data_IF_052962195956
#
_entry.id   IF_052962195956
#
_cell.length_a   1.000
_cell.length_b   1.000
_cell.length_c   1.000
_cell.angle_alpha   90.00
_cell.angle_beta   90.00
_cell.angle_gamma   90.00
#
_symmetry.space_group_name_H-M   'P 1'
#
loop_
_entity.id
_entity.type
_entity.pdbx_description
1 polymer ?
#
# COMPACT_ATOMS: atom_id res chain seq x y z
N UNK A 1 23.48 -0.50 4.06
CA UNK A 1 24.16 -1.85 3.89
C UNK A 1 22.70 -1.83 1.91
N UNK A 2 23.19 -1.24 0.98
CA UNK A 2 22.46 -0.76 -0.07
C UNK A 2 21.90 -2.41 -1.09
N UNK A 3 20.93 -2.66 -0.33
CA UNK A 3 19.97 -3.62 -1.41
C UNK A 3 20.17 -2.59 -2.12
N UNK A 4 20.75 -3.00 -3.79
CA UNK A 4 20.44 -2.88 -4.64
C UNK A 4 19.06 -3.42 -5.50
N UNK A 5 18.10 -3.13 -5.32
CA UNK A 5 16.98 -4.17 -6.15
C UNK A 5 17.33 -3.49 -7.54
N UNK A 6 17.21 -4.25 -7.77
CA UNK A 6 16.74 -4.57 -9.42
C UNK A 6 15.45 -3.68 -9.81
N UNK A 7 15.38 -2.32 -10.45
CA UNK A 7 14.12 -1.44 -9.96
C UNK A 7 13.67 -1.92 -11.65
N UNK A 8 12.20 -2.93 -10.99
CA UNK A 8 11.79 -3.06 -12.33
C UNK A 8 10.84 -2.20 -12.92
N UNK A 9 11.05 -1.69 -13.70
CA UNK A 9 10.67 -0.47 -14.38
C UNK A 9 9.31 -1.19 -15.36
N UNK A 10 8.44 -0.73 -15.19
CA UNK A 10 6.94 -1.64 -15.62
C UNK A 10 7.04 -0.19 -17.00
N UNK A 11 6.67 -1.07 -17.80
CA UNK A 11 5.91 -0.17 -19.60
C UNK A 11 4.53 0.36 -18.74
N UNK A 12 4.07 1.48 -18.57
CA UNK A 12 2.68 2.70 -18.69
C UNK A 12 3.01 2.63 -20.13
N UNK A 13 2.50 2.05 -21.13
CA UNK A 13 2.43 2.14 -22.51
C UNK A 13 0.66 2.94 -22.57
N UNK A 14 0.80 4.96 -22.32
CA UNK A 14 0.24 5.44 -22.28
C UNK A 14 -0.17 5.54 -24.16
N UNK A 15 -1.25 4.86 -24.31
CA UNK A 15 -1.70 4.91 -25.72
C UNK A 15 -2.73 5.69 -25.76
N UNK A 16 -2.34 7.11 -26.38
CA UNK A 16 -3.94 8.49 -26.82
C UNK A 16 -4.98 7.74 -27.91
N UNK A 17 -4.64 6.69 -28.44
CA UNK A 17 -5.33 7.15 -29.89
C UNK A 17 -6.50 5.66 -29.98
N UNK A 18 -5.91 4.45 -28.69
CA UNK A 18 -6.99 3.04 -29.83
C UNK A 18 -8.31 3.58 -28.91
N UNK A 19 -9.60 3.81 -29.86
CA UNK A 19 -11.14 3.54 -29.72
C UNK A 19 -11.02 1.92 -30.27
N UNK A 20 -11.93 1.33 -29.56
CA UNK A 20 -12.00 -0.02 -29.52
C UNK A 20 -12.28 -0.96 -31.22
N UNK A 21 -11.83 -2.47 -31.36
CA UNK A 21 -12.34 -3.30 -32.29
C UNK A 21 -11.23 -4.31 -32.76
N UNK A 22 -11.47 -5.52 -31.35
CA UNK A 22 -11.27 -6.79 -31.46
C UNK A 22 -10.36 -7.66 -32.03
N UNK A 23 -10.10 -8.64 -32.14
CA UNK A 23 -10.28 -9.89 -31.47
C UNK A 23 -9.78 -11.18 -30.98
N UNK A 24 -9.84 -12.13 -30.21
CA UNK A 24 -9.69 -12.71 -29.05
C UNK A 24 -8.56 -13.91 -28.93
N UNK A 25 -8.20 -14.21 -28.15
CA UNK A 25 -7.71 -15.47 -27.41
C UNK A 25 -8.05 -15.86 -26.57
N UNK A 26 -8.85 -16.76 -26.23
CA UNK A 26 -10.15 -17.24 -25.73
C UNK A 26 -9.32 -17.97 -24.31
N UNK A 27 -9.35 -17.50 -23.31
CA UNK A 27 -8.93 -18.21 -22.05
C UNK A 27 -10.05 -17.74 -20.96
N UNK A 28 -10.43 -18.93 -20.20
CA UNK A 28 -11.82 -19.33 -19.80
C UNK A 28 -11.58 -18.09 -18.24
N UNK A 29 -13.12 -17.52 -18.18
CA UNK A 29 -13.37 -17.14 -17.12
C UNK A 29 -12.48 -16.92 -15.71
N UNK A 30 -12.51 -15.58 -15.25
CA UNK A 30 -13.77 -15.04 -14.30
C UNK A 30 -13.65 -13.53 -14.62
N UNK A 31 -15.21 -12.45 -14.74
CA UNK A 31 -15.58 -11.45 -14.91
C UNK A 31 -15.70 -10.82 -13.10
N UNK A 32 -14.84 -10.22 -12.58
CA UNK A 32 -15.49 -8.67 -11.94
C UNK A 32 -14.89 -8.66 -10.28
N UNK A 33 -13.90 -7.82 -10.49
CA UNK A 33 -14.21 -7.31 -9.44
C UNK A 33 -12.68 -5.53 -9.34
N UNK A 34 -13.05 -4.15 -9.71
CA UNK A 34 -12.40 -3.08 -10.07
C UNK A 34 -10.61 -3.94 -8.89
N UNK A 35 -9.66 -3.77 -10.17
CA UNK A 35 -8.49 -4.11 -9.60
C UNK A 35 -8.03 -3.09 -8.53
N UNK A 36 -7.57 -3.29 -7.32
CA UNK A 36 -7.08 -2.70 -6.11
C UNK A 36 -6.17 -2.19 -6.14
N UNK A 37 -5.41 -1.15 -5.57
CA UNK A 37 -4.03 -0.97 -5.78
C UNK A 37 -3.87 0.06 -6.65
N UNK A 38 -2.36 0.52 -7.43
CA UNK A 38 -1.62 1.04 -8.31
C UNK A 38 -1.52 0.00 -9.65
N UNK A 39 -2.03 0.75 -10.74
CA UNK A 39 -1.52 0.02 -11.98
C UNK A 39 -0.68 0.62 -12.35
N UNK A 40 0.86 -0.73 -12.19
CA UNK A 40 1.96 -0.14 -12.76
C UNK A 40 2.61 -0.41 -14.07
N UNK A 41 1.68 -0.95 -14.81
CA UNK A 41 1.44 -1.50 -16.05
C UNK A 41 2.22 -3.02 -16.43
N UNK A 42 2.78 -2.95 -17.89
CA UNK A 42 3.02 -4.76 -18.20
C UNK A 42 4.45 -4.97 -18.03
N UNK A 43 4.67 -6.51 -17.44
CA UNK A 43 6.44 -6.70 -17.55
C UNK A 43 7.33 -6.03 -18.91
N UNK A 44 8.32 -5.78 -18.72
CA UNK A 44 8.87 -5.78 -20.00
C UNK A 44 8.95 -7.07 -20.90
N UNK A 45 9.65 -6.64 -21.93
CA UNK A 45 9.94 -7.72 -22.58
C UNK A 45 10.97 -8.98 -22.42
N UNK A 46 11.24 -10.28 -21.93
CA UNK A 46 12.02 -11.24 -21.90
C UNK A 46 11.81 -11.35 -20.02
N UNK A 47 10.91 -10.28 -19.35
CA UNK A 47 10.56 -10.49 -18.17
C UNK A 47 9.00 -11.34 -17.80
N UNK A 48 9.35 -12.02 -16.86
CA UNK A 48 7.90 -12.95 -16.68
C UNK A 48 7.51 -12.54 -15.16
N UNK A 49 6.25 -12.54 -15.02
CA UNK A 49 5.94 -12.16 -13.77
C UNK A 49 4.89 -13.47 -13.34
N UNK A 50 4.79 -13.49 -11.99
CA UNK A 50 3.80 -14.50 -11.89
C UNK A 50 3.31 -13.66 -10.33
N UNK A 51 1.81 -14.31 -10.02
CA UNK A 51 1.33 -14.57 -8.81
C UNK A 51 1.03 -15.71 -7.46
N UNK A 52 1.57 -15.55 -6.58
CA UNK A 52 1.87 -16.51 -5.71
C UNK A 52 0.84 -15.98 -4.68
N UNK A 53 -0.50 -16.84 -4.77
CA UNK A 53 -1.43 -16.32 -3.44
C UNK A 53 -1.32 -17.81 -2.54
N UNK A 54 -2.05 -17.14 -1.75
CA UNK A 54 -1.87 -18.37 -0.92
C UNK A 54 -3.46 -18.98 -0.44
N UNK A 55 -4.50 -18.21 -0.94
CA UNK A 55 -5.48 -19.13 -1.32
C UNK A 55 -6.15 -18.87 -2.57
N UNK A 56 -7.42 -19.17 -2.97
CA UNK A 56 -8.10 -18.77 -3.87
C UNK A 56 -8.35 -17.14 -5.13
N UNK A 57 -7.31 -16.46 -4.45
CA UNK A 57 -7.72 -15.10 -4.76
C UNK A 57 -6.45 -15.15 -5.65
N UNK A 58 -7.08 -13.51 -6.66
CA UNK A 58 -5.66 -13.35 -7.50
C UNK A 58 -4.60 -12.28 -6.99
N UNK A 59 -4.71 -12.51 -5.88
CA UNK A 59 -3.78 -11.12 -5.25
C UNK A 59 -3.16 -12.29 -4.62
N UNK A 60 -1.62 -12.02 -4.67
CA UNK A 60 -0.65 -12.88 -3.88
C UNK A 60 0.69 -11.82 -4.15
N UNK A 61 2.15 -12.53 -3.29
CA UNK A 61 3.27 -12.28 -3.60
C UNK A 61 3.69 -12.19 -5.25
N UNK A 62 3.96 -11.11 -5.72
CA UNK A 62 4.70 -11.08 -6.77
C UNK A 62 6.29 -11.40 -7.32
N UNK A 63 6.12 -12.40 -7.81
CA UNK A 63 7.31 -13.48 -8.46
C UNK A 63 7.62 -13.02 -9.78
N UNK A 64 9.39 -12.60 -10.30
CA UNK A 64 9.84 -12.33 -11.44
C UNK A 64 10.93 -12.89 -11.58
N UNK A 65 11.19 -13.28 -13.14
CA UNK A 65 11.92 -13.77 -13.61
C UNK A 65 12.52 -13.53 -14.37
N UNK A 66 14.05 -13.49 -15.49
CA UNK A 66 14.54 -13.17 -16.56
C UNK A 66 15.86 -12.56 -16.24
N UNK A 67 16.33 -12.16 -17.00
CA UNK A 67 17.70 -11.50 -16.90
C UNK A 67 18.06 -10.36 -16.60
N UNK A 68 17.36 -9.50 -15.44
CA UNK A 68 17.12 -8.65 -14.42
C UNK A 68 17.31 -9.31 -13.11
N UNK A 69 17.09 -10.60 -12.77
CA UNK A 69 16.97 -10.98 -11.59
C UNK A 69 18.67 -10.74 -11.30
N UNK A 70 19.04 -10.67 -9.74
CA UNK A 70 20.87 -10.91 -8.92
C UNK A 70 20.71 -12.88 -9.11
N UNK A 71 22.09 -13.03 -9.43
CA UNK A 71 22.21 -13.70 -8.43
C UNK A 71 22.54 -14.71 -7.35
N UNK A 72 22.61 -13.29 -6.03
CA UNK A 72 22.53 -13.75 -4.60
C UNK A 72 22.85 -12.35 -4.11
N UNK A 73 22.44 -12.26 -2.89
CA UNK A 73 23.00 -11.57 -2.27
C UNK A 73 24.46 -12.10 -1.99
N UNK A 74 25.33 -10.79 -1.51
CA UNK A 74 26.42 -10.53 -1.17
C UNK A 74 26.52 -11.21 0.43
N UNK A 75 27.75 -12.01 0.59
CA UNK A 75 28.45 -12.49 1.60
C UNK A 75 26.72 -13.41 2.53
N UNK A 76 26.01 -14.02 1.39
CA UNK A 76 25.10 -15.02 1.62
C UNK A 76 25.07 -16.13 1.01
N UNK A 77 25.84 -17.09 2.01
CA UNK A 77 26.07 -18.24 1.34
C UNK A 77 24.70 -19.52 0.80
N UNK A 78 23.86 -19.09 1.57
CA UNK A 78 22.12 -19.50 1.89
C UNK A 78 21.71 -19.53 0.87
N UNK A 79 21.45 -18.68 0.29
CA UNK A 79 20.56 -17.80 -0.93
C UNK A 79 21.19 -17.46 -1.78
N UNK A 80 21.31 -18.86 -2.36
CA UNK A 80 21.33 -19.04 -3.90
C UNK A 80 20.08 -19.28 -4.42
N UNK A 81 19.89 -17.10 -5.28
CA UNK A 81 18.33 -17.74 -6.11
C UNK A 81 19.29 -18.92 -6.99
N UNK A 82 17.96 -19.49 -7.62
CA UNK A 82 19.08 -20.73 -8.74
C UNK A 82 19.67 -19.96 -9.88
N UNK A 83 21.18 -20.10 -10.35
CA UNK A 83 21.74 -19.64 -11.18
C UNK A 83 21.26 -19.60 -12.87
N UNK A 84 20.61 -20.69 -12.71
CA UNK A 84 19.22 -21.10 -14.41
C UNK A 84 18.23 -20.32 -14.10
N UNK A 85 17.76 -19.72 -15.27
CA UNK A 85 16.50 -18.70 -15.13
C UNK A 85 14.92 -19.63 -15.37
N UNK A 86 14.94 -20.48 -13.95
CA UNK A 86 13.73 -21.19 -13.56
C UNK A 86 13.31 -20.75 -12.19
N UNK A 87 14.81 -20.03 -11.87
CA UNK A 87 14.48 -19.90 -10.02
C UNK A 87 13.34 -18.51 -10.58
N UNK A 88 12.34 -18.12 -9.77
CA UNK A 88 11.45 -16.95 -9.27
C UNK A 88 12.10 -16.23 -8.55
N UNK A 89 12.30 -14.69 -8.49
CA UNK A 89 12.50 -13.87 -7.32
C UNK A 89 11.56 -13.56 -6.79
N UNK A 90 11.17 -13.67 -5.52
CA UNK A 90 10.36 -13.07 -4.83
C UNK A 90 10.81 -11.70 -4.34
N UNK A 91 9.71 -10.52 -4.95
CA UNK A 91 10.09 -9.24 -4.79
C UNK A 91 9.98 -8.58 -3.24
N UNK A 92 9.28 -9.28 -2.66
CA UNK A 92 8.68 -8.77 -1.31
C UNK A 92 7.14 -7.93 -1.41
N UNK A 93 6.83 -7.85 -2.69
CA UNK A 93 5.76 -7.40 -3.37
C UNK A 93 4.35 -7.98 -3.58
N UNK A 94 3.19 -7.48 -2.41
CA UNK A 94 2.11 -8.07 -2.95
C UNK A 94 1.19 -7.28 -4.61
N UNK A 95 0.61 -8.00 -5.14
CA UNK A 95 0.06 -7.64 -5.89
C UNK A 95 -1.21 -8.41 -6.59
N UNK A 96 -2.11 -7.99 -7.85
CA UNK A 96 -2.40 -8.77 -8.78
C UNK A 96 -2.34 -8.23 -10.44
N UNK A 97 -2.13 -9.76 -11.51
CA UNK A 97 -2.31 -9.41 -12.98
C UNK A 97 -3.89 -9.29 -13.14
N UNK A 98 -4.10 -8.36 -13.89
CA UNK A 98 -5.82 -8.38 -14.65
C UNK A 98 -5.88 -8.78 -15.82
N UNK A 99 -6.39 -9.07 -16.43
CA UNK A 99 -7.07 -10.15 -17.74
C UNK A 99 -6.21 -9.38 -18.83
N UNK A 100 -6.08 -7.76 -18.83
CA UNK A 100 -4.89 -6.99 -19.80
C UNK A 100 -3.63 -7.38 -19.86
N UNK A 101 -3.23 -8.47 -18.66
CA UNK A 101 -1.72 -8.26 -18.20
C UNK A 101 -0.78 -7.39 -17.21
N UNK A 102 -1.90 -6.28 -17.19
CA UNK A 102 -1.78 -4.94 -15.91
C UNK A 102 -1.18 -5.85 -14.95
N UNK A 103 -0.20 -5.25 -13.95
CA UNK A 103 0.47 -5.58 -12.78
C UNK A 103 -0.42 -4.52 -12.11
N UNK A 104 -0.97 -4.75 -11.00
CA UNK A 104 -1.71 -3.83 -9.95
C UNK A 104 -1.06 -4.22 -8.82
N UNK A 105 0.03 -3.10 -7.86
CA UNK A 105 0.58 -3.44 -6.99
C UNK A 105 -0.37 -2.95 -5.24
N UNK A 106 -0.24 -3.45 -4.68
CA UNK A 106 -1.00 -3.34 -3.80
C UNK A 106 -0.34 -2.77 -1.95
N UNK A 107 0.90 -3.32 -2.23
CA UNK A 107 1.56 -3.11 -1.32
C UNK A 107 2.83 -4.07 -0.61
N UNK A 108 3.37 -3.93 0.59
CA UNK A 108 4.64 -5.13 0.60
C UNK A 108 4.21 -6.38 2.12
N UNK A 109 4.76 -7.12 1.77
CA UNK A 109 4.36 -8.35 2.37
C UNK A 109 4.76 -8.44 3.91
N UNK A 110 5.93 -7.37 4.50
CA UNK A 110 6.22 -6.96 5.68
C UNK A 110 5.36 -5.70 6.07
N UNK A 111 5.06 -4.79 4.68
CA UNK A 111 4.17 -3.72 5.37
C UNK A 111 2.58 -3.98 5.72
N UNK A 112 1.97 -4.69 5.76
CA UNK A 112 0.38 -5.27 6.00
C UNK A 112 0.19 -4.92 7.43
N UNK A 113 -1.03 -4.12 7.87
CA UNK A 113 -1.69 -4.51 8.91
C UNK A 113 -2.75 -5.76 8.98
N UNK A 114 -2.40 -6.14 9.77
CA UNK A 114 -3.57 -7.65 10.64
C UNK A 114 -4.71 -6.78 11.28
N UNK A 115 -5.95 -6.78 10.61
CA UNK A 115 -7.04 -5.79 11.42
C UNK A 115 -7.92 -6.49 11.37
N UNK A 116 -8.49 -7.61 12.72
CA UNK A 116 -9.47 -8.16 12.92
C UNK A 116 -10.11 -9.45 12.02
N UNK A 117 -8.46 -10.09 11.56
CA UNK A 117 -8.41 -11.19 10.29
C UNK A 117 -8.69 -11.08 9.21
N UNK A 118 -8.34 -9.51 8.44
CA UNK A 118 -8.06 -8.91 7.28
C UNK A 118 -6.97 -8.32 7.09
N UNK A 119 -6.02 -8.32 6.14
CA UNK A 119 -5.16 -7.64 5.53
C UNK A 119 -5.29 -6.45 4.85
N UNK A 120 -5.22 -5.10 5.78
CA UNK A 120 -5.29 -3.73 5.41
C UNK A 120 -3.47 -3.60 4.90
N UNK A 121 -3.56 -2.88 3.16
CA UNK A 121 -2.27 -2.31 2.70
C UNK A 121 -2.24 -0.92 3.18
N UNK A 122 -1.58 -0.23 3.85
CA UNK A 122 -1.51 1.25 4.14
C UNK A 122 -1.31 1.99 3.17
N UNK A 123 -1.10 1.66 1.67
CA UNK A 123 -0.66 2.37 0.77
C UNK A 123 -2.43 2.76 -0.05
N UNK A 124 -3.14 1.91 -0.25
CA UNK A 124 -4.83 1.53 0.01
C UNK A 124 -4.66 3.05 0.59
N UNK A 125 -5.32 2.85 1.87
CA UNK A 125 -6.10 3.98 2.73
C UNK A 125 -5.17 5.34 2.70
N UNK A 126 -4.05 5.65 2.72
CA UNK A 126 -3.21 6.56 2.41
C UNK A 126 -3.65 7.33 1.28
N UNK A 127 -3.81 6.55 -0.09
CA UNK A 127 -3.97 6.96 -1.17
C UNK A 127 -5.19 7.96 -1.35
N UNK A 128 -6.77 7.07 -0.32
CA UNK A 128 -8.16 7.49 -0.49
C UNK A 128 -7.95 8.94 0.57
N UNK A 129 -7.43 8.82 1.54
CA UNK A 129 -7.14 10.44 2.63
C UNK A 129 -6.25 11.52 1.99
N UNK A 130 -5.21 10.75 0.97
CA UNK A 130 -4.67 11.83 0.46
C UNK A 130 -5.70 12.76 -0.83
N UNK A 131 -6.72 12.44 -0.64
CA UNK A 131 -7.81 12.68 -1.94
C UNK A 131 -8.54 14.11 -1.38
N UNK A 132 -8.54 13.76 0.17
CA UNK A 132 -8.86 15.02 1.24
C UNK A 132 -7.86 16.06 1.16
N UNK A 133 -9.53 17.44 1.14
CA UNK A 133 -8.22 18.88 0.10
C UNK A 133 -7.54 19.13 1.58
N UNK A 134 -7.81 18.87 2.82
CA UNK A 134 -7.09 19.16 3.66
C UNK A 134 -5.69 18.17 4.23
N UNK A 135 -5.51 17.34 3.88
CA UNK A 135 -4.57 16.50 4.07
C UNK A 135 -3.64 16.73 3.83
N UNK A 136 -2.42 17.31 4.19
CA UNK A 136 -0.79 17.98 3.28
C UNK A 136 -0.45 16.50 3.05
N UNK A 137 -0.28 15.49 4.38
CA UNK A 137 0.34 14.21 4.01
C UNK A 137 -0.23 13.50 4.98
N UNK A 138 -0.04 11.71 4.94
CA UNK A 138 -0.40 10.95 5.89
C UNK A 138 0.04 9.68 5.65
N UNK A 139 0.12 9.00 7.42
CA UNK A 139 0.91 7.65 6.91
C UNK A 139 -0.18 6.48 7.74
N UNK A 140 -0.21 5.82 7.56
CA UNK A 140 -1.40 4.51 8.09
C UNK A 140 0.06 3.95 8.85
N UNK A 141 -0.66 3.48 10.03
CA UNK A 141 0.45 2.56 10.71
C UNK A 141 -1.18 1.30 11.49
N UNK A 142 -0.16 -0.28 11.88
CA UNK A 142 -0.72 -0.78 12.73
C UNK A 142 -0.45 -0.37 13.92
N UNK A 143 -1.58 -0.08 15.48
CA UNK A 143 -0.75 -0.18 16.25
C UNK A 143 -1.31 -1.61 17.14
N UNK A 144 -0.76 -2.26 18.16
CA UNK A 144 -0.99 -3.03 18.17
C UNK A 144 -2.86 -2.66 19.72
N UNK A 145 -3.78 -3.85 19.06
CA UNK A 145 -4.63 -3.48 19.69
C UNK A 145 -5.56 -4.76 20.06
N UNK A 146 -6.28 -4.76 21.33
CA UNK A 146 -6.56 -6.26 22.32
C UNK A 146 -7.74 -7.27 21.31
N UNK A 147 -8.87 -6.31 20.32
CA UNK A 147 -9.85 -6.56 20.01
C UNK A 147 -9.69 -6.92 18.57
N UNK A 148 -8.66 -6.32 17.88
CA UNK A 148 -8.00 -6.50 16.06
C UNK A 148 -6.74 -6.87 15.79
N UNK A 149 -6.22 -7.07 16.58
CA UNK A 149 -4.59 -7.53 16.67
C UNK A 149 -3.72 -6.42 16.50
N UNK A 150 -4.62 -5.53 15.36
CA UNK A 150 -3.59 -4.33 15.22
C UNK A 150 -4.76 -3.74 14.49
N UNK A 151 -4.82 -2.22 15.19
CA UNK A 151 -5.79 -1.41 15.10
C UNK A 151 -5.44 -0.01 13.82
N UNK A 152 -5.97 0.08 12.52
CA UNK A 152 -5.40 1.02 12.21
C UNK A 152 -5.43 2.06 12.63
N UNK A 153 -3.92 3.18 12.43
CA UNK A 153 -4.43 4.32 12.80
C UNK A 153 -3.62 5.26 11.66
N UNK A 154 -4.64 6.49 11.76
CA UNK A 154 -3.27 7.26 10.23
C UNK A 154 -3.22 8.61 11.10
N UNK A 155 -1.45 8.77 10.74
CA UNK A 155 -0.65 9.68 11.59
C UNK A 155 -0.82 11.14 10.30
N UNK A 156 -1.32 12.09 10.25
CA UNK A 156 -1.88 13.09 9.52
C UNK A 156 -1.19 14.17 9.87
N UNK A 157 -0.97 15.20 8.32
CA UNK A 157 -0.59 16.55 8.68
C UNK A 157 -1.59 16.98 7.81
N UNK A 158 -2.04 18.07 8.27
CA UNK A 158 -2.47 19.29 7.92
C UNK A 158 -2.55 20.08 7.76
N UNK A 159 -2.74 20.04 6.18
CA UNK A 159 -2.24 21.41 5.32
C UNK A 159 -2.30 22.68 6.32
N UNK A 160 -1.70 23.88 5.99
CA UNK A 160 -1.68 24.89 6.57
C UNK A 160 -3.02 25.92 7.19
N UNK A 161 -4.10 25.96 6.52
CA UNK A 161 -5.26 26.31 7.03
C UNK A 161 -6.12 25.55 7.49
N UNK A 162 -5.65 24.32 7.60
CA UNK A 162 -6.90 23.24 8.08
C UNK A 162 -6.41 23.12 9.82
N UNK A 163 -7.05 22.84 10.58
CA UNK A 163 -7.32 22.54 11.70
C UNK A 163 -7.49 21.35 12.28
N UNK A 164 -7.28 20.67 13.30
CA UNK A 164 -7.88 18.92 13.64
C UNK A 164 -8.74 19.75 14.99
N UNK A 165 -9.63 19.27 14.86
CA UNK A 165 -11.07 19.08 16.06
C UNK A 165 -11.28 17.85 16.34
N UNK A 166 -12.01 17.48 17.47
CA UNK A 166 -12.06 16.23 17.84
C UNK A 166 -13.91 16.68 17.76
N UNK A 167 -14.10 17.47 17.73
CA UNK A 167 -15.47 17.96 17.63
C UNK A 167 -16.09 17.94 16.26
N UNK A 168 -16.41 17.35 15.56
CA UNK A 168 -17.38 18.11 13.91
C UNK A 168 -18.05 19.12 14.17
N UNK A 169 -17.87 20.73 14.38
CA UNK A 169 -18.66 21.77 14.09
C UNK A 169 -18.74 22.04 12.92
N UNK A 170 -19.83 22.35 12.87
CA UNK A 170 -20.27 22.11 11.00
C UNK A 170 -20.55 23.43 10.12
N UNK A 171 -19.41 24.25 11.06
CA UNK A 171 -19.78 25.78 10.41
C UNK A 171 -18.25 26.07 10.00
N UNK A 172 -16.98 25.56 10.47
CA UNK A 172 -15.76 25.49 9.73
C UNK A 172 -15.35 25.08 8.84
N UNK A 173 -15.50 25.49 7.72
CA UNK A 173 -14.96 25.52 6.33
C UNK A 173 -13.19 25.07 6.21
N UNK A 174 -13.09 25.01 7.05
CA UNK A 174 -11.24 24.26 6.94
C UNK A 174 -10.80 23.79 8.65
N UNK A 175 -11.77 22.74 8.73
CA UNK A 175 -11.67 21.87 9.25
C UNK A 175 -11.58 20.31 9.17
N UNK A 176 -10.52 19.66 10.22
CA UNK A 176 -10.28 18.21 10.02
C UNK A 176 -10.71 17.62 11.63
N UNK A 177 -11.65 16.73 11.26
CA UNK A 177 -12.54 16.15 12.35
C UNK A 177 -12.33 14.36 12.16
N UNK A 178 -12.47 13.36 13.10
CA UNK A 178 -12.48 12.46 13.00
C UNK A 178 -13.44 11.90 12.24
N UNK A 179 -14.50 12.02 12.42
CA UNK A 179 -16.24 11.54 12.25
C UNK A 179 -16.33 12.09 10.05
N UNK A 180 -15.39 13.04 9.82
CA UNK A 180 -15.23 13.87 8.61
C UNK A 180 -14.59 12.79 7.55
N UNK A 181 -13.24 13.04 8.08
CA UNK A 181 -12.01 11.76 7.68
C UNK A 181 -12.33 10.30 7.38
N UNK A 182 -13.36 9.73 8.61
CA UNK A 182 -13.89 8.34 8.21
C UNK A 182 -14.98 8.21 7.16
N UNK A 183 -15.98 9.53 7.53
CA UNK A 183 -17.17 9.69 6.15
C UNK A 183 -16.85 9.69 4.74
N UNK A 184 -15.05 10.48 4.61
CA UNK A 184 -14.52 10.40 2.92
C UNK A 184 -14.36 9.17 2.98
N UNK A 185 -13.57 8.58 3.57
CA UNK A 185 -13.32 7.22 3.08
C UNK A 185 -14.75 6.13 2.74
N UNK A 186 -15.63 6.47 3.29
CA UNK A 186 -16.87 5.41 3.05
C UNK A 186 -17.21 5.98 2.02
N UNK A 187 -17.28 7.17 1.81
CA UNK A 187 -17.79 7.72 0.25
C UNK A 187 -17.03 7.43 -0.91
N UNK A 188 -15.50 7.28 -0.46
CA UNK A 188 -14.39 7.06 -1.43
C UNK A 188 -14.79 5.48 -1.76
N UNK A 189 -15.83 4.66 -1.06
CA UNK A 189 -16.01 2.49 -1.20
C UNK A 189 -14.78 1.84 -0.73
N UNK A 190 -14.44 2.67 0.33
CA UNK A 190 -13.16 1.79 1.48
C UNK A 190 -13.92 0.90 2.50
N UNK A 191 -13.57 -0.32 2.16
CA UNK A 191 -14.38 -1.48 2.84
C UNK A 191 -14.11 -1.10 4.65
N UNK A 192 -15.13 -0.93 5.49
CA UNK A 192 -15.05 -1.02 6.76
C UNK A 192 -13.93 -1.35 7.41
N UNK A 193 -13.09 -2.37 7.87
CA UNK A 193 -12.34 -2.59 8.48
C UNK A 193 -10.78 -1.84 7.81
N UNK A 194 -10.79 -1.45 6.97
CA UNK A 194 -9.67 -1.07 6.20
C UNK A 194 -9.50 0.71 7.04
N UNK A 195 -10.83 1.36 7.35
CA UNK A 195 -11.28 2.54 7.87
C UNK A 195 -10.36 2.72 9.19
N UNK A 196 -9.27 4.05 9.51
CA UNK A 196 -8.65 3.93 10.51
C UNK A 196 -9.59 4.67 11.45
N UNK A 197 -9.21 3.79 12.71
CA UNK A 197 -10.37 4.05 13.98
C UNK A 197 -9.55 4.61 14.79
N UNK A 198 -8.43 5.06 14.64
CA UNK A 198 -7.62 6.18 15.24
C UNK A 198 -7.16 7.06 14.40
N UNK A 199 -7.07 8.87 14.66
CA UNK A 199 -6.25 9.79 14.35
C UNK A 199 -5.55 10.19 14.60
N UNK A 200 -4.28 10.35 14.52
CA UNK A 200 -3.15 11.49 15.44
C UNK A 200 -2.64 12.38 14.06
N UNK A 201 -2.63 13.61 15.03
CA UNK A 201 -1.80 15.41 14.09
C UNK A 201 -0.22 14.96 14.22
N UNK A 202 0.06 14.62 13.40
CA UNK A 202 1.58 14.58 13.18
C UNK A 202 1.88 16.31 13.19
N UNK A 203 2.67 16.51 13.82
CA UNK A 203 3.20 18.30 13.79
C UNK A 203 4.86 18.56 13.91
N UNK A 204 5.23 17.31 13.27
CA UNK A 204 6.83 17.37 12.57
C UNK A 204 6.50 16.77 11.49
N UNK A 205 8.10 17.27 10.51
CA UNK A 205 8.48 16.35 9.13
C UNK A 205 7.87 14.64 9.59
N UNK A 206 7.62 13.83 8.78
CA UNK A 206 7.88 12.34 8.83
C UNK A 206 8.98 12.06 8.52
N UNK A 207 9.76 11.26 9.52
CA UNK A 207 10.90 10.16 9.27
C UNK A 207 11.16 10.32 7.62
N UNK A 208 12.04 9.91 7.63
CA UNK A 208 12.83 9.94 5.62
C UNK A 208 13.52 9.03 5.74
N UNK A 209 13.99 8.38 4.95
CA UNK A 209 15.47 7.40 4.85
C UNK A 209 16.43 8.24 3.98
N UNK A 210 17.40 8.36 3.59
CA UNK A 210 18.15 8.87 2.54
C UNK A 210 17.73 8.83 1.51
N UNK A 211 16.92 7.49 1.05
CA UNK A 211 16.33 7.86 -0.38
C UNK A 211 14.79 8.46 -0.23
N UNK A 212 14.53 9.83 0.71
CA UNK A 212 13.09 9.62 0.85
C UNK A 212 11.96 9.25 0.92
N UNK A 213 12.37 8.14 1.64
CA UNK A 213 11.54 6.57 1.90
C UNK A 213 10.78 7.28 2.99
N UNK A 214 9.95 7.32 3.28
CA UNK A 214 9.23 7.43 4.68
C UNK A 214 9.45 6.20 5.88
N UNK A 215 10.10 5.90 7.05
CA UNK A 215 10.39 5.10 8.00
C UNK A 215 8.99 5.09 9.00
N UNK A 216 8.32 4.14 8.29
CA UNK A 216 7.00 3.62 8.77
C UNK A 216 7.26 3.00 10.11
N UNK A 217 7.77 2.44 10.41
CA UNK A 217 8.56 1.52 11.49
C UNK A 217 8.77 3.03 13.01
N UNK A 218 9.22 4.02 12.56
CA UNK A 218 9.73 5.00 13.31
C UNK A 218 8.31 5.64 13.84
N UNK A 219 7.11 6.11 12.61
CA UNK A 219 6.60 6.35 12.90
C UNK A 219 5.38 5.50 13.56
N UNK A 220 5.19 4.09 13.69
CA UNK A 220 4.31 3.42 14.42
C UNK A 220 5.03 3.78 15.56
N UNK A 221 6.35 4.02 15.70
CA UNK A 221 6.68 3.42 17.53
C UNK A 221 6.23 4.84 18.19
N UNK A 222 7.01 5.83 17.34
CA UNK A 222 5.91 7.30 18.22
C UNK A 222 5.12 7.25 18.10
N UNK A 223 4.23 7.29 17.40
CA UNK A 223 2.21 6.69 17.23
C UNK A 223 1.55 5.68 18.87
N UNK A 224 2.44 4.67 18.84
CA UNK A 224 2.57 3.78 19.55
C UNK A 224 2.96 4.98 21.24
N UNK A 225 3.85 5.05 21.64
CA UNK A 225 4.17 5.61 22.23
C UNK A 225 3.36 7.23 23.04
N UNK A 226 2.85 7.96 21.80
CA UNK A 226 2.17 8.78 22.21
C UNK A 226 0.41 8.23 22.75
N UNK A 227 0.08 7.22 22.53
CA UNK A 227 -1.22 6.42 22.21
C UNK A 227 -1.63 6.02 23.90
N UNK A 228 -0.30 5.76 24.52
CA UNK A 228 -0.05 5.34 25.32
C UNK A 228 0.17 6.24 26.61
N UNK A 229 0.67 7.56 26.35
CA UNK A 229 0.76 8.25 27.33
C UNK A 229 -0.44 9.49 27.56
N UNK A 230 -1.48 9.38 26.82
CA UNK A 230 -2.88 9.56 26.56
C UNK A 230 -3.70 8.49 27.41
N UNK A 231 -3.75 7.30 27.08
CA UNK A 231 -4.37 6.48 28.11
C UNK A 231 -3.38 6.31 29.98
N UNK A 232 -2.36 6.57 30.27
CA UNK A 232 -1.69 6.23 31.32
C UNK A 232 -2.45 8.17 32.13
N UNK A 233 -2.46 8.97 31.23
CA UNK A 233 -3.00 10.17 31.74
C UNK A 233 -4.65 10.28 32.00
N UNK A 234 -5.33 9.70 32.07
CA UNK A 234 -6.75 8.78 32.05
C UNK A 234 -6.95 8.60 33.29
#
# INVERSE_FOLDING_TARGET
>A
MTETCSSLTFLTLFDPLHETTIQPLQTFGVAGSKPQGVCVGKAPAHIELKISADSPGHIGRILTRGPHTMLRYWNTLTNRLNPNSEAWLDTGDIGSIDHDGNLWLLGRTNGRIKSGGENVYPEEVEAILLKHPGIASVVIVGIPDAHVTEMVTACIQPRENWQWSEQSSSNEEFQLARKNLQQHCIENHLSRFKIPKMFIVWRKPFPLTTTGKVRRDQVRKEATSQLQTLHSNL
#
